data_IF_575639556313
#
_entry.id   IF_575639556313
#
_cell.length_a   1.000
_cell.length_b   1.000
_cell.length_c   1.000
_cell.angle_alpha   90.00
_cell.angle_beta   90.00
_cell.angle_gamma   90.00
#
_symmetry.space_group_name_H-M   'P 1'
#
loop_
_entity.id
_entity.type
_entity.pdbx_description
1 polymer ?
#
# COMPACT_ATOMS: atom_id res chain seq x y z
N UNK A 1 -9.20 11.05 28.20
CA UNK A 1 -10.41 9.68 27.82
C UNK A 1 -10.25 8.00 27.37
N UNK A 2 -9.02 7.94 26.76
CA UNK A 2 -8.52 6.48 26.52
C UNK A 2 -8.19 5.91 27.92
N UNK A 3 -7.45 6.24 29.28
CA UNK A 3 -7.20 5.71 30.27
C UNK A 3 -8.76 5.44 31.00
N UNK A 4 -9.80 6.49 30.68
CA UNK A 4 -11.34 6.19 31.34
C UNK A 4 -11.61 5.05 31.10
N UNK A 5 -11.50 4.87 29.53
CA UNK A 5 -12.69 3.83 28.54
C UNK A 5 -11.74 2.73 29.13
N UNK A 6 -10.49 2.37 29.16
CA UNK A 6 -9.93 1.14 29.48
C UNK A 6 -10.18 0.63 31.24
N UNK A 7 -9.79 1.64 31.92
CA UNK A 7 -10.90 1.19 33.61
C UNK A 7 -12.41 0.76 33.82
N UNK A 8 -13.06 1.56 33.02
CA UNK A 8 -14.35 1.39 33.37
C UNK A 8 -14.99 0.69 31.74
N UNK A 9 -14.40 -0.18 31.03
CA UNK A 9 -15.01 -1.68 29.88
C UNK A 9 -14.24 -2.92 30.68
N UNK A 10 -15.14 -3.70 30.15
CA UNK A 10 -14.80 -5.02 30.24
C UNK A 10 -13.95 -5.86 29.26
N UNK A 11 -14.00 -4.80 28.17
CA UNK A 11 -13.01 -5.58 27.48
C UNK A 11 -12.02 -4.35 26.34
N UNK A 12 -10.88 -4.46 25.77
CA UNK A 12 -9.78 -3.61 25.11
C UNK A 12 -9.37 -4.39 24.18
N UNK A 13 -9.77 -4.11 22.93
CA UNK A 13 -9.51 -4.71 22.09
C UNK A 13 -7.91 -4.13 20.81
N UNK A 14 -7.15 -4.35 20.32
CA UNK A 14 -5.89 -4.33 19.19
C UNK A 14 -7.37 -4.50 17.79
N UNK A 15 -6.21 -3.99 16.82
CA UNK A 15 -6.70 -4.22 15.45
C UNK A 15 -6.14 -5.08 14.47
N UNK A 16 -5.28 -5.72 15.18
CA UNK A 16 -4.28 -6.24 14.10
C UNK A 16 -3.68 -7.51 15.72
N UNK A 17 -3.02 -8.66 15.27
CA UNK A 17 -2.05 -9.13 15.92
C UNK A 17 -1.31 -8.50 16.27
N UNK A 18 0.03 -8.27 15.89
CA UNK A 18 1.42 -7.53 16.00
C UNK A 18 1.19 -6.28 16.57
N UNK A 19 -0.45 -5.09 16.64
CA UNK A 19 -0.47 -4.24 16.86
C UNK A 19 -1.17 -4.52 18.71
N UNK A 20 -1.64 -5.16 18.70
CA UNK A 20 -2.22 -6.15 20.22
C UNK A 20 -1.37 -6.26 20.55
N UNK A 21 -0.08 -7.06 20.14
CA UNK A 21 0.69 -7.49 21.56
C UNK A 21 2.05 -6.21 21.09
N UNK A 22 1.92 -5.10 20.54
CA UNK A 22 2.50 -3.74 20.83
C UNK A 22 1.90 -3.15 22.31
N UNK A 23 0.38 -2.84 22.33
CA UNK A 23 -0.42 -2.58 23.15
C UNK A 23 0.20 -2.79 24.28
N UNK A 24 0.11 -4.78 24.31
CA UNK A 24 0.11 -5.34 25.80
C UNK A 24 1.87 -4.95 26.41
N UNK A 25 2.57 -4.66 25.41
CA UNK A 25 3.79 -5.14 25.75
C UNK A 25 4.84 -3.35 25.85
N UNK A 26 4.48 -2.58 25.24
CA UNK A 26 4.70 -1.18 25.32
C UNK A 26 3.74 -0.56 25.91
N UNK A 27 2.57 -0.28 24.83
CA UNK A 27 2.43 1.16 24.69
C UNK A 27 1.22 1.57 25.80
N UNK A 28 0.44 0.28 26.34
CA UNK A 28 -0.42 0.06 27.61
C UNK A 28 -0.37 -0.82 28.58
N UNK A 29 1.24 -0.92 28.72
CA UNK A 29 2.04 -2.36 29.48
C UNK A 29 1.42 -1.88 31.04
N UNK A 30 1.03 -0.66 31.16
CA UNK A 30 0.92 -0.47 32.92
C UNK A 30 -0.46 -0.78 32.72
N UNK A 31 -1.45 -0.61 31.85
CA UNK A 31 -3.07 -1.19 32.06
C UNK A 31 -3.29 -2.71 31.78
N UNK A 32 -2.41 -3.26 30.98
CA UNK A 32 -2.58 -4.86 30.52
C UNK A 32 -1.92 -5.24 32.52
N UNK A 33 -0.40 -4.98 33.03
CA UNK A 33 -0.17 -5.10 34.15
C UNK A 33 -1.34 -5.34 35.10
N UNK A 34 -2.53 -4.72 34.85
CA UNK A 34 -3.74 -3.95 35.65
C UNK A 34 -4.60 -5.47 35.77
N UNK A 35 -5.15 -5.29 34.49
CA UNK A 35 -6.29 -6.00 33.11
C UNK A 35 -6.11 -6.88 32.25
N UNK A 36 -4.93 -7.37 32.58
CA UNK A 36 -5.04 -8.96 31.46
C UNK A 36 -5.89 -9.37 31.09
N UNK A 37 -6.74 -9.72 31.34
CA UNK A 37 -8.20 -10.60 30.94
C UNK A 37 -8.64 -9.82 30.22
N UNK A 38 -8.50 -8.02 30.42
CA UNK A 38 -9.35 -7.12 29.48
C UNK A 38 -8.99 -7.05 27.61
N UNK A 39 -7.31 -7.45 27.60
CA UNK A 39 -6.74 -6.77 26.52
C UNK A 39 -6.98 -8.56 25.29
N UNK A 40 -7.87 -8.49 24.70
CA UNK A 40 -7.43 -8.98 23.19
C UNK A 40 -7.40 -8.55 21.80
N UNK A 41 -7.09 -9.55 20.37
CA UNK A 41 -7.28 -9.02 19.33
C UNK A 41 -8.46 -9.34 18.57
N UNK A 42 -8.84 -8.66 18.01
CA UNK A 42 -9.83 -8.19 16.62
C UNK A 42 -9.23 -7.66 15.36
N UNK A 43 -8.53 -8.73 14.53
CA UNK A 43 -7.90 -8.41 13.48
C UNK A 43 -9.03 -7.70 12.36
N UNK A 44 -9.10 -6.70 11.87
CA UNK A 44 -9.49 -6.30 10.95
C UNK A 44 -10.18 -6.87 10.00
N UNK A 45 -12.01 -6.39 9.17
CA UNK A 45 -11.96 -7.08 7.78
C UNK A 45 -12.39 -5.77 7.12
N UNK A 46 -13.15 -6.53 5.65
CA UNK A 46 -13.87 -5.87 4.97
C UNK A 46 -14.75 -6.25 4.65
N UNK A 47 -15.66 -5.45 3.79
CA UNK A 47 -17.44 -6.03 3.63
C UNK A 47 -17.02 -6.71 1.94
N UNK A 48 -16.91 -7.96 1.74
CA UNK A 48 -17.14 -9.03 0.74
C UNK A 48 -18.07 -7.87 -0.43
N UNK A 49 -19.37 -7.33 0.18
CA UNK A 49 -20.22 -6.73 -0.76
C UNK A 49 -19.87 -5.73 -1.57
N UNK A 50 -19.29 -4.75 -0.83
CA UNK A 50 -18.55 -3.78 -1.81
C UNK A 50 -17.25 -4.12 -2.66
N UNK A 51 -16.55 -4.85 -1.86
CA UNK A 51 -15.19 -5.11 -2.26
C UNK A 51 -14.82 -5.85 -3.06
N UNK A 52 -15.37 -6.65 -3.38
CA UNK A 52 -15.64 -7.78 -4.43
C UNK A 52 -16.90 -7.65 -5.20
N UNK A 53 -18.20 -8.47 -4.92
CA UNK A 53 -19.44 -8.35 -5.46
C UNK A 53 -20.01 -7.16 -6.45
N UNK A 54 -19.49 -6.10 -5.81
CA UNK A 54 -20.18 -4.48 -6.29
C UNK A 54 -19.04 -4.30 -7.23
N UNK A 55 -18.05 -4.44 -6.50
CA UNK A 55 -16.67 -3.12 -7.22
C UNK A 55 -16.07 -4.30 -8.78
N UNK A 56 -15.57 -5.39 -8.29
CA UNK A 56 -15.57 -6.41 -9.02
C UNK A 56 -16.03 -7.53 -9.59
N UNK A 57 -17.68 -7.37 -10.20
CA UNK A 57 -18.42 -7.92 -10.58
C UNK A 57 -17.86 -9.30 -11.54
N UNK A 58 -16.85 -9.07 -12.31
CA UNK A 58 -15.98 -10.26 -13.27
C UNK A 58 -15.51 -10.86 -12.82
N UNK A 59 -14.91 -10.52 -11.67
CA UNK A 59 -13.89 -11.20 -10.63
C UNK A 59 -14.71 -12.70 -9.47
N UNK A 60 -16.14 -12.02 -9.14
CA UNK A 60 -17.24 -12.64 -8.46
C UNK A 60 -17.75 -13.38 -9.09
N UNK A 61 -18.30 -13.24 -10.32
CA UNK A 61 -18.45 -14.15 -11.52
C UNK A 61 -17.81 -15.60 -11.87
N UNK A 62 -16.27 -15.01 -11.90
CA UNK A 62 -15.63 -16.02 -12.25
C UNK A 62 -15.16 -16.96 -10.99
N UNK A 63 -14.88 -16.36 -9.89
CA UNK A 63 -15.52 -17.75 -8.54
C UNK A 63 -16.71 -18.18 -8.28
N UNK A 64 -17.52 -17.21 -8.72
CA UNK A 64 -19.33 -18.48 -8.42
C UNK A 64 -18.91 -19.58 -9.76
N UNK A 65 -18.33 -19.53 -10.64
CA UNK A 65 -18.49 -20.16 -12.05
C UNK A 65 -17.44 -21.81 -11.28
N UNK A 66 -16.43 -21.26 -10.93
CA UNK A 66 -15.49 -22.39 -10.65
C UNK A 66 -15.92 -23.09 -9.12
N UNK A 67 -16.54 -22.00 -8.31
CA UNK A 67 -16.36 -22.74 -6.71
C UNK A 67 -17.33 -22.92 -6.04
N UNK A 68 -18.42 -21.95 -6.84
CA UNK A 68 -19.94 -21.64 -6.79
C UNK A 68 -20.16 -20.86 -5.83
N UNK A 69 -21.54 -20.14 -5.57
CA UNK A 69 -21.85 -19.20 -4.32
C UNK A 69 -21.85 -19.35 -2.89
N UNK A 70 -21.40 -20.30 -2.45
CA UNK A 70 -21.28 -20.30 -0.56
C UNK A 70 -20.25 -19.56 -0.21
N UNK A 71 -19.32 -19.43 -0.82
CA UNK A 71 -18.30 -18.01 -0.74
C UNK A 71 -18.69 -17.11 0.17
N UNK A 72 -19.82 -16.35 -0.41
CA UNK A 72 -20.64 -15.23 -0.45
C UNK A 72 -20.87 -15.22 1.01
N UNK A 73 -21.39 -16.26 1.55
CA UNK A 73 -21.86 -16.77 3.21
C UNK A 73 -20.88 -17.00 3.93
N UNK A 74 -19.78 -17.86 3.00
CA UNK A 74 -18.45 -18.18 4.52
C UNK A 74 -17.46 -17.71 3.29
N UNK A 75 -16.63 -16.94 3.71
CA UNK A 75 -15.50 -16.39 2.83
C UNK A 75 -13.90 -17.48 2.90
N UNK A 76 -13.88 -18.39 3.87
CA UNK A 76 -13.36 -19.18 3.94
C UNK A 76 -13.00 -19.71 2.39
N UNK A 77 -14.16 -20.42 1.78
CA UNK A 77 -14.21 -21.10 0.66
C UNK A 77 -13.91 -20.44 -0.74
N UNK A 78 -13.31 -18.98 -0.66
CA UNK A 78 -12.29 -18.95 -1.66
C UNK A 78 -10.83 -19.58 -1.69
N UNK A 79 -10.44 -20.35 -0.56
CA UNK A 79 -9.20 -21.19 -0.41
C UNK A 79 -9.12 -22.34 -1.69
N UNK A 80 -10.59 -23.03 -1.71
CA UNK A 80 -10.70 -23.71 -2.82
C UNK A 80 -10.10 -23.00 -4.21
N UNK A 81 -9.91 -22.06 -4.13
CA UNK A 81 -9.47 -21.60 -5.70
C UNK A 81 -7.75 -21.71 -5.45
N UNK A 82 -7.62 -22.03 -4.77
CA UNK A 82 -5.53 -22.76 -5.05
C UNK A 82 -5.55 -23.66 -5.75
N UNK A 83 -6.54 -24.67 -5.86
CA UNK A 83 -6.65 -25.98 -6.33
C UNK A 83 -6.82 -25.53 -8.25
N UNK A 84 -7.09 -24.21 -8.83
CA UNK A 84 -6.77 -23.83 -9.85
C UNK A 84 -5.44 -23.43 -10.40
N UNK A 85 -4.64 -23.76 -9.41
CA UNK A 85 -2.89 -22.78 -9.86
C UNK A 85 -2.42 -23.46 -10.86
N UNK A 86 -2.50 -24.45 -11.45
CA UNK A 86 -2.34 -24.98 -12.72
C UNK A 86 -3.18 -25.37 -14.04
N UNK A 87 -4.87 -24.68 -13.66
CA UNK A 87 -5.56 -24.44 -15.02
C UNK A 87 -4.99 -23.36 -15.37
N UNK A 88 -4.39 -23.53 -17.06
CA UNK A 88 -4.03 -21.86 -17.50
C UNK A 88 -4.89 -21.30 -18.38
N UNK A 89 -5.95 -22.01 -18.17
CA UNK A 89 -7.21 -21.14 -18.96
C UNK A 89 -8.21 -20.55 -17.66
N UNK A 90 -8.27 -21.03 -16.63
CA UNK A 90 -8.51 -20.03 -15.52
C UNK A 90 -7.79 -18.98 -15.27
N UNK A 91 -6.37 -18.76 -15.23
CA UNK A 91 -5.47 -17.78 -15.08
C UNK A 91 -5.63 -17.23 -16.20
N UNK A 92 -5.76 -17.49 -17.73
CA UNK A 92 -6.27 -16.38 -18.41
C UNK A 92 -7.19 -15.42 -17.81
N UNK A 93 -8.34 -16.59 -17.65
CA UNK A 93 -9.63 -15.57 -17.32
C UNK A 93 -9.21 -14.44 -16.15
N UNK A 94 -8.31 -15.02 -15.36
CA UNK A 94 -8.31 -13.37 -14.38
C UNK A 94 -7.58 -12.68 -14.60
N UNK A 95 -6.58 -13.02 -15.72
CA UNK A 95 -5.50 -11.85 -16.37
C UNK A 95 -6.85 -11.16 -17.15
N UNK A 96 -7.71 -11.61 -17.35
CA UNK A 96 -8.66 -10.64 -18.51
C UNK A 96 -9.46 -9.85 -18.03
N UNK A 97 -9.77 -10.39 -16.86
CA UNK A 97 -10.47 -9.52 -15.91
C UNK A 97 -10.03 -7.95 -14.89
N UNK A 98 -8.61 -8.53 -15.26
CA UNK A 98 -7.53 -8.02 -14.69
C UNK A 98 -7.07 -6.62 -15.35
N UNK A 99 -7.22 -6.94 -16.75
CA UNK A 99 -7.26 -6.00 -17.94
C UNK A 99 -8.66 -4.94 -18.05
N UNK A 100 -9.81 -5.50 -17.93
CA UNK A 100 -11.11 -5.26 -18.42
C UNK A 100 -11.17 -4.28 -16.95
N UNK A 101 -10.58 -4.47 -16.01
CA UNK A 101 -10.84 -3.58 -14.64
C UNK A 101 -9.44 -2.28 -14.76
N UNK A 102 -8.57 -2.27 -15.42
CA UNK A 102 -7.59 -1.28 -16.01
C UNK A 102 -8.30 -0.69 -16.65
N UNK A 103 -9.24 -1.42 -17.67
CA UNK A 103 -9.60 -0.45 -18.97
C UNK A 103 -10.47 0.40 -18.52
N UNK A 104 -11.34 0.40 -17.41
CA UNK A 104 -12.70 0.55 -16.86
C UNK A 104 -12.31 2.10 -15.89
N UNK A 105 -11.23 1.34 -15.14
CA UNK A 105 -10.28 2.42 -14.39
C UNK A 105 -9.81 3.82 -15.38
N UNK A 106 -9.38 3.47 -16.29
CA UNK A 106 -8.53 4.44 -17.51
C UNK A 106 -9.30 5.69 -18.33
N UNK A 107 -10.96 4.52 -18.26
CA UNK A 107 -11.68 5.43 -18.98
C UNK A 107 -12.87 6.32 -17.86
N UNK A 108 -12.74 5.58 -16.97
CA UNK A 108 -13.34 6.67 -15.56
C UNK A 108 -12.69 7.77 -14.97
N UNK A 109 -10.97 7.72 -14.87
CA UNK A 109 -10.16 8.40 -15.03
C UNK A 109 -10.24 9.66 -16.27
N UNK A 110 -10.13 9.25 -16.82
CA UNK A 110 -10.28 10.07 -18.25
C UNK A 110 -11.35 11.02 -18.19
N UNK A 111 -12.73 10.43 -17.77
CA UNK A 111 -14.09 11.34 -18.12
C UNK A 111 -14.00 12.02 -16.09
N UNK A 112 -13.48 11.68 -15.60
CA UNK A 112 -13.63 12.37 -14.28
C UNK A 112 -12.52 13.71 -13.98
N UNK A 113 -11.38 13.41 -14.60
CA UNK A 113 -10.11 14.62 -14.10
C UNK A 113 -9.32 14.53 -15.79
N UNK A 114 -9.94 13.88 -16.76
CA UNK A 114 -9.23 14.32 -18.17
C UNK A 114 -7.59 13.73 -18.01
N UNK A 115 -7.42 12.52 -17.14
CA UNK A 115 -6.16 12.23 -17.47
C UNK A 115 -6.43 10.44 -17.99
N UNK A 116 -5.45 10.89 -18.88
CA UNK A 116 -5.35 9.42 -19.95
C UNK A 116 -4.25 8.63 -19.31
N UNK A 117 -4.86 7.53 -19.02
CA UNK A 117 -3.31 6.41 -18.21
C UNK A 117 -3.33 5.43 -19.12
N UNK A 118 -2.28 3.97 -19.69
CA UNK A 118 -2.24 3.46 -20.76
C UNK A 118 -2.66 2.02 -19.76
N UNK A 119 -4.33 1.11 -20.09
CA UNK A 119 -4.31 0.50 -19.30
C UNK A 119 -3.29 -0.74 -19.47
N UNK A 120 -2.71 -1.09 -20.57
CA UNK A 120 -1.95 -2.08 -20.60
C UNK A 120 -0.12 -2.01 -19.56
N UNK A 121 0.21 -0.58 -19.02
CA UNK A 121 0.97 -0.42 -17.96
C UNK A 121 1.13 -1.30 -16.83
N UNK A 122 2.07 -1.25 -16.17
CA UNK A 122 1.23 -1.85 -14.20
C UNK A 122 1.19 -0.81 -13.90
N UNK A 123 0.60 -1.19 -13.01
CA UNK A 123 -0.45 -0.07 -11.99
C UNK A 123 -0.41 -0.38 -10.86
N UNK A 124 0.96 0.80 -10.67
CA UNK A 124 1.67 0.70 -9.11
C UNK A 124 0.65 1.48 -8.01
N UNK A 125 -0.40 1.17 -7.05
CA UNK A 125 -1.15 2.10 -6.52
C UNK A 125 -0.96 2.57 -5.30
N UNK A 126 -0.76 3.64 -4.71
CA UNK A 126 -0.42 3.83 -3.14
C UNK A 126 -1.70 5.30 -2.94
N UNK A 127 -3.15 4.73 -2.19
CA UNK A 127 -4.09 4.70 -2.19
C UNK A 127 -4.55 5.01 -0.62
N UNK A 128 -3.45 6.12 0.57
CA UNK A 128 -4.15 6.12 1.57
C UNK A 128 -4.43 7.61 2.14
N UNK A 129 -4.58 8.12 3.13
CA UNK A 129 -4.60 9.03 3.89
C UNK A 129 -2.84 9.41 3.55
N UNK A 130 -2.83 10.95 3.29
CA UNK A 130 -1.53 11.60 3.17
C UNK A 130 -1.09 11.94 4.57
N UNK A 131 0.01 10.81 5.25
CA UNK A 131 0.74 11.30 6.55
C UNK A 131 2.58 10.66 6.29
N UNK A 132 3.02 11.65 6.67
CA UNK A 132 5.01 11.07 6.57
C UNK A 132 4.83 9.90 6.79
N UNK A 133 4.64 8.84 8.06
CA UNK A 133 4.31 7.47 8.33
C UNK A 133 3.87 6.43 7.24
N UNK A 134 2.63 7.22 6.71
CA UNK A 134 2.52 6.65 5.08
C UNK A 134 3.60 6.49 4.04
N UNK A 135 4.66 7.43 4.08
CA UNK A 135 5.85 7.63 3.52
C UNK A 135 5.22 7.77 1.86
N UNK A 136 4.03 7.95 1.13
CA UNK A 136 4.35 8.43 -0.29
C UNK A 136 5.55 9.15 -0.56
N UNK A 137 6.16 9.72 0.70
CA UNK A 137 7.60 10.58 0.09
C UNK A 137 8.29 9.50 -0.41
N UNK A 138 8.68 8.21 0.27
CA UNK A 138 9.15 7.40 -0.27
C UNK A 138 9.29 6.47 -1.78
N UNK A 139 8.06 6.81 -1.99
CA UNK A 139 7.53 6.19 -3.32
C UNK A 139 7.59 7.60 -4.40
N UNK A 140 7.42 8.80 -4.00
CA UNK A 140 8.04 9.86 -4.81
C UNK A 140 9.63 9.95 -4.39
N UNK A 141 10.07 9.49 -4.05
CA UNK A 141 11.80 9.35 -4.16
C UNK A 141 12.14 8.50 -5.26
N UNK A 142 11.55 7.45 -4.94
CA UNK A 142 11.84 5.95 -5.83
C UNK A 142 11.54 6.05 -7.47
N UNK A 143 10.35 7.00 -7.40
CA UNK A 143 9.71 7.20 -8.98
C UNK A 143 10.86 8.65 -9.52
N UNK A 144 11.45 9.71 -8.47
CA UNK A 144 12.49 10.52 -8.98
C UNK A 144 13.86 9.60 -9.34
N UNK A 145 14.43 8.71 -8.25
CA UNK A 145 15.39 7.60 -8.96
C UNK A 145 14.73 7.05 -10.50
N UNK A 146 14.04 6.65 -10.87
CA UNK A 146 13.20 6.01 -11.90
C UNK A 146 13.50 6.86 -13.43
N UNK A 147 13.05 7.84 -12.94
CA UNK A 147 12.96 8.85 -14.22
C UNK A 147 14.92 9.12 -14.32
N UNK A 148 15.76 9.16 -13.26
CA UNK A 148 17.23 9.56 -13.74
C UNK A 148 17.49 8.35 -14.54
N UNK A 149 16.98 7.14 -13.80
CA UNK A 149 17.99 6.15 -14.36
C UNK A 149 17.21 6.07 -16.00
N UNK A 150 15.80 5.95 -16.32
CA UNK A 150 15.71 6.14 -17.72
C UNK A 150 16.35 7.21 -18.81
N UNK A 151 16.30 8.44 -17.70
CA UNK A 151 17.45 9.66 -18.61
C UNK A 151 18.97 8.86 -18.98
N UNK A 152 19.04 8.03 -18.35
CA UNK A 152 20.24 7.36 -18.35
C UNK A 152 20.42 6.25 -19.04
N UNK A 153 19.69 6.19 -19.61
CA UNK A 153 19.02 4.85 -20.29
C UNK A 153 18.87 3.18 -20.12
N UNK A 154 18.41 3.61 -18.63
CA UNK A 154 17.98 2.15 -17.52
C UNK A 154 16.47 1.99 -18.01
N UNK A 155 15.89 1.52 -19.16
CA UNK A 155 13.87 1.67 -18.85
C UNK A 155 13.77 0.42 -18.40
N UNK A 156 12.34 0.72 -17.99
CA UNK A 156 11.52 -0.44 -17.36
C UNK A 156 11.49 -1.52 -18.70
N UNK A 157 11.04 -2.48 -18.51
CA UNK A 157 10.08 -4.02 -19.56
C UNK A 157 9.09 -3.24 -20.55
N UNK A 158 8.34 -2.51 -18.88
CA UNK A 158 6.66 -2.93 -18.98
C UNK A 158 6.86 -0.85 -18.70
N UNK A 159 5.97 -0.09 -19.61
CA UNK A 159 5.48 1.42 -18.70
C UNK A 159 4.81 1.16 -17.54
N UNK A 160 5.14 2.07 -16.61
CA UNK A 160 4.95 1.91 -14.91
C UNK A 160 3.66 3.34 -15.11
N UNK A 161 2.72 2.84 -14.34
CA UNK A 161 1.62 4.17 -14.15
C UNK A 161 1.82 4.26 -12.50
N UNK A 162 2.29 5.37 -11.42
CA UNK A 162 2.08 5.15 -10.67
C UNK A 162 1.20 6.12 -9.71
N UNK A 163 -0.16 5.35 -9.18
CA UNK A 163 -1.43 6.82 -8.82
C UNK A 163 -1.37 6.42 -7.25
N UNK A 164 -1.86 7.80 -6.99
CA UNK A 164 -1.89 8.02 -5.87
C UNK A 164 -3.08 8.52 -5.29
N UNK A 165 -4.00 8.48 -4.59
CA UNK A 165 -5.31 8.32 -3.61
C UNK A 165 -5.25 9.11 -2.14
N UNK A 166 -5.23 10.27 -1.99
CA UNK A 166 -4.94 10.88 -0.93
C UNK A 166 -5.35 11.86 -0.70
N UNK A 167 -5.61 12.45 0.69
CA UNK A 167 -5.74 13.54 0.97
C UNK A 167 -5.16 14.24 2.29
N UNK A 168 -4.23 15.08 2.58
CA UNK A 168 -3.74 15.76 3.79
C UNK A 168 -5.27 16.75 4.77
N UNK A 169 -4.45 16.60 5.89
CA UNK A 169 -5.43 17.49 6.80
C UNK A 169 -4.63 18.98 6.23
N UNK A 170 -5.56 20.00 6.53
CA UNK A 170 -5.59 21.13 5.92
C UNK A 170 -4.21 21.69 6.69
N UNK A 171 -4.04 21.68 8.03
CA UNK A 171 -2.93 22.24 8.80
C UNK A 171 -1.26 21.34 8.67
N UNK A 172 -1.55 20.29 8.56
CA UNK A 172 -0.33 19.59 8.07
C UNK A 172 0.50 19.65 6.82
N UNK A 173 1.14 20.79 6.66
CA UNK A 173 2.05 21.31 5.92
C UNK A 173 3.21 20.52 5.19
N UNK A 174 3.40 19.40 6.06
CA UNK A 174 4.86 18.84 5.08
C UNK A 174 3.66 17.79 3.97
N UNK A 175 2.41 17.52 4.93
CA UNK A 175 1.77 16.20 4.25
C UNK A 175 1.15 17.24 2.56
N UNK A 176 0.87 18.29 3.19
CA UNK A 176 0.46 19.36 1.65
C UNK A 176 1.54 19.39 0.37
N UNK A 177 2.97 19.62 1.14
CA UNK A 177 4.27 19.73 0.35
C UNK A 177 4.57 18.29 -0.61
N UNK A 178 4.11 17.22 0.55
CA UNK A 178 4.57 16.04 -0.25
C UNK A 178 3.67 15.86 -1.55
N UNK A 179 1.89 16.40 -1.36
CA UNK A 179 1.18 16.25 -2.54
C UNK A 179 1.52 17.44 -3.96
N UNK A 180 2.18 18.41 -3.54
CA UNK A 180 2.48 19.14 -4.20
C UNK A 180 3.86 18.60 -4.88
N UNK A 181 4.94 18.36 -4.17
CA UNK A 181 5.92 17.53 -4.76
C UNK A 181 5.79 16.30 -5.92
N UNK A 182 4.59 15.27 -5.74
CA UNK A 182 3.83 14.78 -6.48
C UNK A 182 3.30 15.11 -7.81
N UNK A 183 2.90 16.52 -7.82
CA UNK A 183 1.96 16.76 -8.98
C UNK A 183 2.83 17.47 -9.61
N UNK A 184 4.26 18.22 -9.18
CA UNK A 184 5.27 18.79 -9.53
C UNK A 184 6.18 17.78 -10.48
N UNK A 185 6.54 16.74 -10.24
CA UNK A 185 6.85 15.53 -10.50
C UNK A 185 6.27 14.67 -11.98
N UNK A 186 5.17 14.79 -11.46
CA UNK A 186 3.57 14.25 -12.58
C UNK A 186 3.63 15.21 -13.72
N UNK A 187 3.76 16.48 -13.65
CA UNK A 187 4.04 17.14 -14.77
C UNK A 187 5.95 17.49 -15.53
N UNK A 188 6.40 16.94 -14.97
CA UNK A 188 7.53 16.54 -15.29
C UNK A 188 7.93 15.45 -15.91
N UNK A 189 7.19 13.78 -15.55
CA UNK A 189 7.58 13.19 -16.34
C UNK A 189 6.71 13.18 -17.68
N UNK A 190 5.49 13.97 -17.27
CA UNK A 190 4.74 13.79 -18.65
C UNK A 190 5.41 14.89 -19.71
N UNK A 191 5.86 15.81 -19.72
CA UNK A 191 6.96 16.35 -20.56
C UNK A 191 8.14 15.97 -21.18
N UNK A 192 8.70 15.11 -20.08
CA UNK A 192 9.97 14.24 -20.61
C UNK A 192 9.51 13.49 -21.57
N UNK A 193 10.18 13.72 -23.12
CA UNK A 193 10.06 12.87 -24.24
C UNK A 193 10.21 11.30 -24.31
N UNK A 194 11.52 11.13 -23.23
CA UNK A 194 11.84 9.76 -23.09
C UNK A 194 11.27 9.42 -22.01
N UNK A 195 10.82 9.75 -20.63
CA UNK A 195 10.15 9.37 -20.01
C UNK A 195 8.82 8.85 -19.53
N UNK A 196 8.12 9.56 -20.39
CA UNK A 196 6.72 9.38 -21.16
C UNK A 196 6.23 8.41 -21.38
N UNK A 197 7.43 7.50 -21.86
CA UNK A 197 6.97 6.19 -22.55
C UNK A 197 6.85 4.86 -21.52
N UNK A 198 7.60 5.32 -20.56
CA UNK A 198 7.81 4.11 -19.81
C UNK A 198 7.62 4.50 -18.06
N UNK A 199 7.09 5.60 -17.73
CA UNK A 199 6.83 6.32 -15.89
C UNK A 199 5.53 7.15 -16.37
N UNK A 200 4.86 7.39 -15.46
CA UNK A 200 3.65 7.75 -15.92
C UNK A 200 2.92 7.87 -14.04
N UNK A 201 2.96 9.28 -13.95
CA UNK A 201 2.70 9.74 -12.28
C UNK A 201 1.03 10.33 -12.26
N UNK A 202 0.43 9.94 -11.24
CA UNK A 202 -1.23 10.12 -11.45
C UNK A 202 -1.45 10.41 -9.88
N UNK A 203 -2.31 11.62 -9.59
CA UNK A 203 -2.74 11.90 -8.49
C UNK A 203 -4.04 11.89 -8.64
N UNK A 204 -5.06 11.13 -8.12
CA UNK A 204 -6.54 10.91 -8.02
C UNK A 204 -6.80 12.33 -7.27
N UNK A 205 -7.77 13.06 -8.15
CA UNK A 205 -8.60 14.16 -7.58
C UNK A 205 -9.38 13.59 -6.02
N UNK A 206 -9.40 14.56 -5.07
CA UNK A 206 -10.38 13.98 -4.47
C UNK A 206 -10.73 12.06 -3.88
N UNK A 207 -9.99 11.64 -3.57
CA UNK A 207 -9.80 10.09 -3.41
C UNK A 207 -11.29 9.53 -2.46
N UNK A 208 -11.82 8.99 -2.68
CA UNK A 208 -13.27 8.44 -2.08
C UNK A 208 -13.48 7.35 -1.72
N UNK A 209 -14.77 6.71 -1.66
CA UNK A 209 -14.72 5.34 -1.64
C UNK A 209 -14.85 4.94 -3.36
N UNK A 210 -15.72 6.01 -3.63
CA UNK A 210 -16.05 5.73 -5.22
C UNK A 210 -14.87 4.95 -6.06
N UNK A 211 -13.77 6.54 -6.19
CA UNK A 211 -12.67 6.73 -7.02
C UNK A 211 -12.05 4.76 -6.60
N UNK A 212 -12.35 4.54 -5.24
CA UNK A 212 -11.53 3.11 -4.31
C UNK A 212 -12.19 1.87 -5.20
N UNK A 213 -13.48 1.77 -5.37
CA UNK A 213 -14.44 0.57 -6.16
C UNK A 213 -13.57 0.86 -7.57
N UNK A 214 -13.15 1.53 -8.31
CA UNK A 214 -12.87 1.92 -9.68
C UNK A 214 -11.33 1.20 -9.48
N UNK A 215 -10.63 1.96 -8.50
CA UNK A 215 -8.86 2.15 -8.31
C UNK A 215 -8.76 0.37 -7.90
N UNK A 216 -9.18 0.32 -6.92
CA UNK A 216 -8.88 -1.31 -6.45
C UNK A 216 -8.56 -2.42 -7.32
N UNK A 217 -10.12 -2.75 -7.95
CA UNK A 217 -9.98 -3.84 -9.09
C UNK A 217 -8.69 -4.09 -10.41
N UNK A 218 -8.49 -2.59 -10.49
CA UNK A 218 -7.38 -2.42 -11.27
C UNK A 218 -5.80 -2.50 -10.87
N UNK A 219 -5.72 -2.76 -9.93
CA UNK A 219 -4.42 -2.49 -9.32
C UNK A 219 -3.55 -3.45 -9.47
N UNK A 220 -2.12 -3.44 -10.02
CA UNK A 220 -1.71 -4.60 -10.64
C UNK A 220 -0.39 -4.65 -8.89
N UNK A 221 0.33 -3.63 -8.36
CA UNK A 221 0.75 -4.10 -7.46
C UNK A 221 0.50 -2.87 -6.35
N UNK A 222 0.19 -3.28 -5.15
CA UNK A 222 -0.38 -2.41 -3.49
C UNK A 222 0.59 -1.62 -3.03
N UNK A 223 0.86 -0.35 -2.85
CA UNK A 223 1.91 0.20 -2.10
C UNK A 223 1.87 0.05 -0.39
N UNK A 224 2.13 -0.69 0.59
CA UNK A 224 1.67 -0.43 1.70
C UNK A 224 3.14 -0.42 2.26
N UNK A 225 3.45 0.88 1.94
CA UNK A 225 4.90 0.96 2.67
C UNK A 225 5.29 2.22 3.95
N UNK A 226 4.06 2.02 4.98
CA UNK A 226 4.59 2.76 5.70
C UNK A 226 5.52 2.29 6.80
N UNK A 227 6.29 3.08 7.39
CA UNK A 227 6.92 3.02 8.72
C UNK A 227 6.46 1.73 9.23
N UNK A 228 7.25 0.91 9.32
CA UNK A 228 7.44 -0.27 10.48
C UNK A 228 7.12 0.51 11.93
N UNK A 229 6.17 -0.25 12.84
CA UNK A 229 5.74 0.39 14.33
C UNK A 229 4.23 1.36 14.27
N UNK A 230 3.86 1.09 13.02
CA UNK A 230 3.28 2.55 12.72
C UNK A 230 2.07 2.61 11.53
N UNK A 231 1.42 1.58 11.10
CA UNK A 231 0.57 1.32 10.78
C UNK A 231 0.02 -0.06 11.76
N UNK A 232 -1.11 0.44 12.43
CA UNK A 232 -2.22 -0.61 13.52
C UNK A 232 -2.54 -1.75 12.64
N UNK A 233 -3.11 -1.55 11.22
CA UNK A 233 -3.60 -2.57 10.95
C UNK A 233 -3.53 -2.80 9.38
N UNK A 234 -4.46 -1.43 8.95
CA UNK A 234 -4.36 -1.27 7.29
C UNK A 234 -5.53 -1.90 6.52
N UNK A 235 -6.49 -1.44 5.87
CA UNK A 235 -8.00 -2.17 5.28
C UNK A 235 -7.51 -2.07 3.88
N UNK A 236 -6.97 -0.99 3.46
CA UNK A 236 -6.86 -1.29 1.94
C UNK A 236 -6.14 -2.71 1.40
N UNK A 237 -5.12 -3.08 2.14
CA UNK A 237 -4.10 -4.38 1.45
C UNK A 237 -5.17 -5.36 1.53
N UNK A 238 -6.09 -5.00 2.67
CA UNK A 238 -7.00 -6.60 2.60
C UNK A 238 -8.14 -6.74 0.96
N UNK A 239 -8.10 -4.92 0.31
CA UNK A 239 -9.02 -4.88 -0.47
C UNK A 239 -8.31 -5.22 -1.72
N UNK A 240 -7.09 -4.47 -1.66
CA UNK A 240 -5.92 -5.26 -2.76
C UNK A 240 -5.96 -6.71 -3.32
N UNK A 241 -5.76 -7.34 -1.86
CA UNK A 241 -5.21 -8.87 -1.80
C UNK A 241 -6.67 -9.45 -2.57
N UNK A 242 -7.64 -9.03 -1.46
CA UNK A 242 -9.21 -9.60 -2.35
C UNK A 242 -9.42 -9.69 -3.99
N UNK A 243 -8.81 -8.44 -5.07
CA UNK A 243 -8.88 -8.23 -6.13
C UNK A 243 -7.54 -8.57 -6.62
N UNK A 244 -6.88 -9.06 -6.16
CA UNK A 244 -5.50 -10.07 -6.95
C UNK A 244 -4.36 -8.46 -7.74
N UNK A 245 -4.52 -7.71 -6.49
CA UNK A 245 -3.10 -7.27 -6.45
C UNK A 245 -2.06 -7.69 -5.57
N UNK A 246 -0.64 -7.55 -5.90
CA UNK A 246 0.65 -8.07 -5.17
C UNK A 246 0.63 -7.28 -4.41
N UNK A 247 1.07 -7.35 -3.06
CA UNK A 247 1.45 -6.55 -2.00
C UNK A 247 2.79 -5.95 -2.51
N UNK A 248 3.17 -4.78 -2.10
CA UNK A 248 4.88 -4.32 -1.71
C UNK A 248 4.63 -3.19 -0.87
N UNK A 249 5.29 -4.18 0.48
CA UNK A 249 5.65 -3.43 1.91
C UNK A 249 6.18 -3.55 2.75
N UNK A 250 6.10 -2.91 3.55
CA UNK A 250 7.15 -3.29 5.18
C UNK A 250 6.15 -4.42 6.08
N UNK A 251 7.00 -5.34 6.52
CA UNK A 251 6.69 -5.56 7.93
C UNK A 251 5.59 -5.34 8.97
N UNK A 252 4.69 -4.59 8.77
CA UNK A 252 4.10 -4.22 9.55
C UNK A 252 2.55 -4.08 9.36
N UNK A 253 1.61 -4.06 10.43
CA UNK A 253 0.33 -3.67 10.34
C UNK A 253 -0.08 -5.39 10.39
N UNK A 254 -1.25 -5.45 9.00
CA UNK A 254 -1.94 -6.17 8.49
C UNK A 254 -1.06 -6.57 7.49
N UNK A 255 -0.32 -6.08 6.57
CA UNK A 255 0.85 -7.12 6.08
C UNK A 255 1.42 -8.25 6.70
N UNK A 256 1.42 -8.49 8.02
CA UNK A 256 2.22 -9.88 8.45
C UNK A 256 1.45 -10.95 8.29
N UNK A 257 0.09 -10.40 8.73
CA UNK A 257 -0.78 -11.68 8.52
C UNK A 257 -0.97 -11.66 6.53
N UNK A 258 -1.19 -10.74 6.07
CA UNK A 258 -0.85 -11.29 4.64
C UNK A 258 -0.10 -11.73 4.00
N UNK A 259 1.26 -11.51 4.78
CA UNK A 259 2.56 -12.58 4.48
C UNK A 259 2.58 -14.10 4.84
N UNK A 260 1.73 -14.69 6.09
CA UNK A 260 1.70 -15.23 6.54
C UNK A 260 0.74 -16.26 6.27
N UNK A 261 -0.36 -15.56 5.29
CA UNK A 261 -1.71 -16.30 4.45
C UNK A 261 -1.01 -16.90 3.22
N UNK A 262 -0.02 -16.30 2.63
CA UNK A 262 0.10 -15.91 0.95
C UNK A 262 1.23 -16.52 0.70
N UNK A 263 2.04 -16.64 2.13
CA UNK A 263 3.45 -17.14 1.82
C UNK A 263 4.42 -16.14 1.25
N UNK A 264 6.27 -16.28 1.73
CA UNK A 264 6.75 -15.25 0.78
C UNK A 264 7.11 -15.33 -0.15
N UNK A 265 6.48 -16.19 -0.97
CA UNK A 265 7.04 -16.03 -2.00
C UNK A 265 5.88 -15.44 -2.94
N UNK A 266 4.83 -14.51 -2.59
CA UNK A 266 3.44 -14.24 -3.57
C UNK A 266 3.62 -13.05 -2.28
N UNK A 267 4.47 -11.76 -2.42
CA UNK A 267 4.41 -10.90 -1.36
C UNK A 267 5.79 -10.47 -1.59
N UNK A 268 5.91 -9.39 -1.83
CA UNK A 268 7.16 -8.22 -1.81
C UNK A 268 7.13 -7.78 -0.29
N UNK A 269 8.35 -7.82 0.27
CA UNK A 269 8.81 -7.43 1.92
C UNK A 269 9.79 -6.48 2.05
N UNK A 270 10.27 -5.36 2.55
CA UNK A 270 10.87 -4.73 2.61
C UNK A 270 11.34 -3.67 3.95
N UNK A 271 12.43 -3.06 4.28
CA UNK A 271 12.88 -2.64 5.07
C UNK A 271 13.06 -2.88 6.75
N UNK A 272 13.58 -2.28 7.51
CA UNK A 272 13.35 -1.89 8.67
C UNK A 272 12.51 -2.86 9.61
N UNK A 273 12.24 -3.54 10.72
CA UNK A 273 11.13 -4.20 11.07
C UNK A 273 10.88 -3.61 12.63
N UNK A 274 10.09 -3.71 12.91
CA UNK A 274 8.95 -2.83 14.00
C UNK A 274 10.14 -3.01 14.71
N UNK A 275 11.40 -3.76 15.73
CA UNK A 275 11.87 -3.66 16.90
C UNK A 275 12.96 -2.39 16.08
N UNK A 276 13.64 -2.84 15.27
CA UNK A 276 14.19 -1.89 14.90
C UNK A 276 14.03 -0.62 14.62
N UNK A 277 12.82 -0.10 14.24
CA UNK A 277 12.26 1.17 14.34
C UNK A 277 11.85 1.71 15.79
N UNK A 278 11.71 1.09 16.51
CA UNK A 278 11.46 1.73 17.95
C UNK A 278 12.90 1.51 19.10
N UNK A 279 13.54 0.48 18.54
CA UNK A 279 14.85 0.76 19.17
C UNK A 279 15.60 2.40 19.02
N UNK A 280 15.39 2.50 17.42
CA UNK A 280 15.69 4.11 16.82
C UNK A 280 14.86 4.95 17.38
N UNK A 281 13.60 4.78 17.66
CA UNK A 281 13.16 5.87 18.42
C UNK A 281 13.44 6.05 19.95
N UNK A 282 13.92 5.30 20.71
CA UNK A 282 14.00 5.16 22.26
C UNK A 282 15.21 5.51 22.57
N UNK A 283 16.35 5.46 20.97
CA UNK A 283 17.72 5.36 21.42
C UNK A 283 17.84 7.06 20.97
N UNK A 284 16.78 7.88 20.63
CA UNK A 284 17.30 9.10 19.26
C UNK A 284 18.26 8.91 18.60
N UNK A 285 19.08 7.86 17.93
CA UNK A 285 20.31 7.96 17.35
C UNK A 285 20.21 7.77 15.73
N UNK A 286 18.76 7.96 15.07
CA UNK A 286 18.11 8.33 13.96
C UNK A 286 18.59 9.61 13.28
N UNK A 287 19.68 9.44 12.49
CA UNK A 287 20.36 11.42 11.51
C UNK A 287 19.97 10.89 10.01
N UNK A 288 18.78 11.64 9.88
CA UNK A 288 18.49 11.46 8.27
C UNK A 288 20.22 11.66 7.45
N UNK A 289 20.32 13.03 7.82
CA UNK A 289 21.66 13.40 6.96
C UNK A 289 22.71 12.79 6.70
N UNK A 290 23.00 11.79 7.90
CA UNK A 290 23.69 10.34 7.45
C UNK A 290 23.07 9.68 6.49
N UNK A 291 22.55 9.71 6.41
CA UNK A 291 21.81 8.58 5.10
C UNK A 291 21.78 9.49 3.80
N UNK A 292 21.16 10.50 3.93
CA UNK A 292 21.13 11.42 2.72
C UNK A 292 22.94 11.26 2.06
N UNK A 293 24.03 11.43 3.14
CA UNK A 293 25.23 11.82 2.58
C UNK A 293 26.12 10.12 1.93
N UNK A 294 25.76 9.66 2.44
CA UNK A 294 26.13 7.94 2.37
C UNK A 294 25.74 7.62 1.44
N UNK A 295 24.11 7.69 0.84
CA UNK A 295 23.58 6.94 -0.46
C UNK A 295 23.59 8.25 -1.84
N UNK A 296 24.26 7.67 -2.85
CA UNK A 296 24.30 8.79 -3.70
C UNK A 296 23.08 8.69 -4.32
N UNK A 297 22.11 7.72 -4.32
CA UNK A 297 21.11 7.47 -5.22
C UNK A 297 20.25 8.14 -4.55
N UNK A 298 20.08 8.08 -3.56
CA UNK A 298 19.06 8.75 -2.00
C UNK A 298 19.08 10.34 -2.57
N UNK A 299 20.77 10.53 -2.35
CA UNK A 299 21.10 12.15 -2.72
C UNK A 299 20.67 12.62 -3.78
N UNK A 300 20.56 12.17 -4.81
CA UNK A 300 20.75 12.26 -6.17
C UNK A 300 18.76 12.85 -6.15
N UNK A 301 18.27 11.48 -5.81
CA UNK A 301 17.25 11.72 -5.46
C UNK A 301 16.19 13.13 -4.68
N UNK A 302 17.35 13.12 -3.65
CA UNK A 302 16.24 14.03 -2.65
C UNK A 302 17.08 15.59 -3.13
N UNK A 303 18.03 15.94 -3.59
CA UNK A 303 18.50 16.87 -4.28
C UNK A 303 17.98 17.42 -5.51
N UNK A 304 16.81 16.25 -6.40
CA UNK A 304 16.01 16.99 -7.44
C UNK A 304 14.72 17.48 -6.74
N UNK A 305 14.36 17.54 -5.73
CA UNK A 305 13.42 18.35 -4.80
C UNK A 305 13.60 19.46 -5.32
N UNK A 306 15.11 20.32 -5.37
CA UNK A 306 14.96 21.47 -5.29
C UNK A 306 15.92 21.45 -6.39
N UNK A 307 15.71 20.75 -7.26
CA UNK A 307 16.46 21.09 -8.58
C UNK A 307 15.86 22.15 -9.77
N UNK A 308 16.44 22.75 -10.72
CA UNK A 308 15.70 23.75 -11.44
C UNK A 308 14.07 23.16 -12.02
N UNK A 309 14.20 21.88 -12.22
CA UNK A 309 13.18 21.34 -13.15
C UNK A 309 11.70 21.49 -12.13
N UNK A 310 11.87 20.70 -10.83
CA UNK A 310 10.80 21.09 -9.93
C UNK A 310 10.55 22.61 -9.76
N UNK A 311 11.67 23.30 -9.56
CA UNK A 311 11.52 24.12 -8.82
C UNK A 311 11.02 25.76 -9.97
N UNK A 312 10.76 25.28 -11.31
CA UNK A 312 10.11 25.92 -12.44
C UNK A 312 9.03 25.53 -12.54
N UNK A 313 7.92 24.61 -11.82
CA UNK A 313 6.70 23.68 -12.25
C UNK A 313 5.96 23.77 -10.57
N UNK A 314 6.92 24.14 -9.75
CA UNK A 314 5.95 24.25 -8.26
C UNK A 314 6.98 25.41 -7.62
N UNK A 315 5.76 25.35 -6.21
CA UNK A 315 6.30 26.38 -5.30
C UNK A 315 7.68 26.15 -4.43
N UNK A 316 8.30 27.19 -4.65
CA UNK A 316 9.88 27.14 -4.46
C UNK A 316 10.03 26.79 -2.62
N UNK A 317 8.62 27.69 -1.84
CA UNK A 317 8.61 27.53 -0.42
C UNK A 317 8.13 25.78 -0.19
N UNK A 318 7.28 25.71 -0.78
CA UNK A 318 7.30 24.18 -0.72
C UNK A 318 8.04 23.03 -1.12
N UNK A 319 8.81 23.04 -1.56
CA UNK A 319 9.70 22.15 -2.14
C UNK A 319 10.97 22.24 -1.17
N UNK A 320 11.66 23.66 -0.65
CA UNK A 320 12.47 23.44 -0.07
C UNK A 320 12.13 23.55 1.46
N UNK A 321 10.82 23.23 1.90
CA UNK A 321 10.90 22.87 2.86
C UNK A 321 10.85 21.58 3.69
N UNK A 322 9.83 20.68 1.93
CA UNK A 322 10.49 19.41 2.38
C UNK A 322 11.65 18.48 1.93
N UNK A 323 12.59 19.48 1.61
CA UNK A 323 13.90 18.79 1.53
C UNK A 323 14.45 19.19 2.43
N UNK A 324 14.35 20.53 3.11
CA UNK A 324 14.71 20.49 4.47
C UNK A 324 14.41 19.63 5.57
N UNK A 325 12.97 19.19 5.73
CA UNK A 325 12.26 18.37 6.05
C UNK A 325 13.23 16.89 6.24
N UNK A 326 13.24 16.58 5.18
CA UNK A 326 13.46 14.94 4.88
C UNK A 326 14.94 15.32 5.23
N UNK A 327 16.02 15.86 4.63
CA UNK A 327 17.29 15.92 5.25
C UNK A 327 17.57 16.51 6.54
N UNK A 328 16.96 17.57 7.35
CA UNK A 328 17.52 18.07 8.84
C UNK A 328 16.58 16.90 9.92
N UNK A 329 15.42 16.35 9.44
CA UNK A 329 14.93 15.76 10.45
C UNK A 329 14.02 14.52 10.27
N UNK A 330 13.37 13.94 9.09
CA UNK A 330 12.66 13.06 8.51
C UNK A 330 12.24 12.00 9.42
N UNK A 331 11.27 12.29 10.40
CA UNK A 331 10.90 12.14 11.87
C UNK A 331 10.59 10.35 11.67
N UNK A 332 9.41 10.39 10.73
CA UNK A 332 9.34 8.70 10.19
C UNK A 332 10.57 8.14 9.42
N UNK A 333 11.34 8.59 9.05
CA UNK A 333 12.64 7.52 8.96
C UNK A 333 12.38 7.15 7.30
N UNK A 334 12.05 7.86 6.64
CA UNK A 334 11.86 7.78 5.32
C UNK A 334 13.39 7.20 4.73
N UNK A 335 14.46 7.52 5.09
CA UNK A 335 15.25 7.45 4.31
C UNK A 335 16.30 5.90 4.17
N UNK A 336 16.52 5.33 5.51
CA UNK A 336 16.77 3.78 5.99
C UNK A 336 16.37 2.89 4.73
N UNK A 337 15.09 3.00 4.71
CA UNK A 337 14.26 1.98 4.06
C UNK A 337 14.66 1.88 2.10
N UNK A 338 15.47 3.41 2.03
CA UNK A 338 14.95 3.90 0.29
C UNK A 338 15.89 2.58 -0.48
N UNK A 339 17.00 2.14 -0.56
CA UNK A 339 17.63 1.52 -1.10
C UNK A 339 17.00 -0.39 -1.29
N UNK A 340 16.70 -0.97 0.22
CA UNK A 340 16.11 -1.93 -0.45
C UNK A 340 14.43 -1.77 -0.66
N UNK A 341 14.19 -0.53 -0.23
CA UNK A 341 12.67 -0.06 -0.88
C UNK A 341 12.74 -0.57 -2.81
N UNK A 342 14.19 0.62 -3.11
CA UNK A 342 14.46 0.33 -4.57
C UNK A 342 14.89 -1.11 -5.20
N UNK A 343 15.25 -1.60 -4.41
CA UNK A 343 16.07 -3.07 -4.96
C UNK A 343 14.48 -4.11 -5.13
N UNK A 344 13.70 -4.13 -3.80
CA UNK A 344 12.67 -5.41 -3.95
C UNK A 344 11.61 -4.50 -4.79
N UNK A 345 11.04 -3.59 -4.81
CA UNK A 345 10.42 -3.19 -6.20
C UNK A 345 10.55 -3.21 -7.40
N UNK A 346 12.28 -3.32 -7.55
CA UNK A 346 12.65 -3.75 -8.69
C UNK A 346 12.74 -5.29 -8.69
N UNK A 347 12.32 -6.07 -7.70
CA UNK A 347 12.22 -7.44 -8.32
C UNK A 347 10.58 -7.68 -8.22
N UNK A 348 9.83 -6.82 -8.63
CA UNK A 348 8.25 -7.01 -7.69
C UNK A 348 8.24 -6.82 -9.87
N UNK A 349 8.71 -5.41 -10.00
CA UNK A 349 8.49 -5.40 -11.47
C UNK A 349 9.15 -6.34 -12.19
N UNK A 350 10.28 -6.72 -12.19
CA UNK A 350 10.72 -8.15 -13.11
C UNK A 350 10.07 -9.18 -12.65
N UNK A 351 9.27 -9.82 -11.71
CA UNK A 351 8.38 -10.65 -11.54
C UNK A 351 6.84 -10.54 -12.47
N UNK A 352 6.37 -9.24 -12.65
CA UNK A 352 5.51 -9.11 -13.78
C UNK A 352 6.06 -9.35 -14.74
N UNK A 353 7.16 -9.28 -15.10
CA UNK A 353 7.98 -10.28 -16.66
C UNK A 353 7.32 -11.24 -17.03
N UNK A 354 7.10 -12.38 -16.40
CA UNK A 354 6.99 -13.52 -15.83
C UNK A 354 5.01 -13.72 -15.83
N UNK A 355 4.23 -13.93 -16.53
CA UNK A 355 2.98 -13.48 -16.17
C UNK A 355 2.30 -14.87 -15.90
N UNK A 356 3.28 -15.79 -16.13
CA UNK A 356 2.42 -17.37 -15.57
C UNK A 356 2.54 -17.35 -14.07
N UNK A 357 3.95 -16.68 -13.76
CA UNK A 357 4.69 -16.60 -12.28
C UNK A 357 3.36 -15.63 -11.78
N UNK A 358 2.94 -14.51 -12.12
CA UNK A 358 2.40 -13.39 -11.52
C UNK A 358 1.11 -13.36 -11.26
N UNK A 359 0.44 -14.60 -12.50
CA UNK A 359 -1.24 -14.91 -12.59
C UNK A 359 -1.20 -16.07 -10.81
N UNK A 360 -0.57 -16.79 -10.90
CA UNK A 360 -0.48 -17.54 -9.90
C UNK A 360 -0.27 -16.98 -8.79
N UNK A 361 0.56 -15.69 -8.50
CA UNK A 361 1.09 -15.15 -7.19
C UNK A 361 -0.20 -14.13 -6.94
N UNK A 362 -1.08 -13.97 -8.20
CA UNK A 362 -2.68 -13.22 -8.01
C UNK A 362 -3.62 -13.98 -7.61
N UNK A 363 -3.53 -15.25 -7.68
CA UNK A 363 -4.39 -16.41 -7.53
C UNK A 363 -4.34 -16.89 -5.93
N UNK A 364 -3.26 -16.86 -5.57
CA UNK A 364 -2.84 -17.30 -4.14
C UNK A 364 -3.43 -15.56 -3.27
N UNK A 365 -3.01 -14.67 -3.21
CA UNK A 365 -3.63 -13.66 -2.86
C UNK A 365 -5.05 -13.49 -2.71
N UNK A 366 -5.90 -13.67 -3.66
CA UNK A 366 -7.57 -14.03 -3.56
C UNK A 366 -7.51 -14.88 -3.01
N UNK A 367 -7.11 -15.88 -3.20
CA UNK A 367 -7.50 -17.25 -2.41
C UNK A 367 -7.14 -17.46 -1.01
N UNK A 368 -6.79 -16.79 -0.70
CA UNK A 368 -6.05 -16.75 0.92
C UNK A 368 -6.61 -15.27 1.56
N UNK A 369 -7.70 -14.34 0.59
CA UNK A 369 -8.36 -13.41 1.39
C UNK A 369 -8.93 -13.35 2.40
N UNK A 370 -10.06 -14.51 2.57
CA UNK A 370 -11.01 -14.99 2.97
C UNK A 370 -10.88 -14.78 4.46
N UNK A 371 -9.76 -14.68 4.89
CA UNK A 371 -9.48 -14.60 6.21
C UNK A 371 -10.08 -12.67 6.79
N UNK A 372 -10.16 -11.94 6.02
CA UNK A 372 -9.68 -10.38 5.64
C UNK A 372 -11.63 -10.30 5.75
N UNK A 373 -12.71 -11.42 5.55
CA UNK A 373 -14.17 -10.75 5.76
C UNK A 373 -14.10 -10.10 6.70
N UNK A 374 -15.02 -8.72 7.06
CA UNK A 374 -15.99 -8.08 8.40
C UNK A 374 -16.64 -9.05 8.64
N UNK A 375 -17.23 -10.24 8.09
CA UNK A 375 -18.41 -11.03 8.87
C UNK A 375 -17.75 -12.08 9.76
N UNK A 376 -16.28 -12.20 9.94
CA UNK A 376 -15.21 -13.28 10.70
C UNK A 376 -15.11 -12.13 11.47
N UNK A 377 -14.69 -11.39 11.26
CA UNK A 377 -14.30 -9.47 12.30
C UNK A 377 -15.45 -10.04 13.60
N UNK A 378 -16.67 -9.57 12.70
CA UNK A 378 -18.00 -9.52 13.43
C UNK A 378 -18.44 -11.07 14.57
N UNK A 379 -18.21 -11.71 13.57
CA UNK A 379 -18.07 -13.02 14.40
C UNK A 379 -17.87 -13.02 15.78
N UNK A 380 -16.01 -12.83 15.74
CA UNK A 380 -15.45 -12.64 17.07
C UNK A 380 -15.86 -11.51 17.85
N UNK A 381 -15.92 -10.77 17.55
CA UNK A 381 -16.52 -10.05 17.90
C UNK A 381 -17.76 -9.74 18.96
N UNK A 382 -18.71 -10.96 18.02
CA UNK A 382 -19.88 -10.90 19.09
C UNK A 382 -19.44 -12.18 20.40
N UNK A 383 -18.66 -13.14 19.80
CA UNK A 383 -18.57 -14.36 20.13
C UNK A 383 -17.37 -14.11 22.16
N UNK A 384 -16.65 -13.03 21.40
CA UNK A 384 -15.67 -12.65 22.70
C UNK A 384 -16.21 -11.74 23.81
N UNK A 385 -16.68 -10.80 22.88
CA UNK A 385 -16.85 -9.34 23.80
C UNK A 385 -18.16 -8.79 23.84
N UNK A 386 -19.79 -9.20 22.75
CA UNK A 386 -20.61 -8.65 22.93
C UNK A 386 -21.85 -9.61 23.23
N UNK A 387 -21.90 -10.73 22.72
CA UNK A 387 -22.59 -12.13 23.00
C UNK A 387 -24.19 -11.91 23.14
N UNK A 388 -24.22 -11.16 21.92
CA UNK A 388 -25.83 -10.54 21.30
C UNK A 388 -26.33 -11.71 20.60
#
# INVERSE_FOLDING_TARGET
MAHMDIHFSHSTNGVAALHTEILKNSELKAFYDIYPEKFNNKTNGITFRRWLLSCNPGLAGLINEKIGKEWVKDAEKLKALEGFSGDEAFLASLAQIKKDNKVRFANWLEDHQGTKIDPDSIFDVQSKRLHEYKRQQLNLLWIIHTLQEIRKGKVPAHKITCIFGAKAAPAYTIAKDIIHAILCLSKIVENDAKASKYLQVVMIENYNVTAAEKLIPACDISEQISLASKEASGTGNMKFMLNGAVTLGTMDGANVEIADLVGKDNIFTFGLSSDEVIKHYAKADYVAKKYYEKDPALKEAVDFLIGKEMLAVGDKVNLNRLYKELVGKDWFMTFPDFKDYCKVKGEALKAYEDEKSWRKMTLVNIANAGFFSSDRTIKQYNDDIWHL
#
